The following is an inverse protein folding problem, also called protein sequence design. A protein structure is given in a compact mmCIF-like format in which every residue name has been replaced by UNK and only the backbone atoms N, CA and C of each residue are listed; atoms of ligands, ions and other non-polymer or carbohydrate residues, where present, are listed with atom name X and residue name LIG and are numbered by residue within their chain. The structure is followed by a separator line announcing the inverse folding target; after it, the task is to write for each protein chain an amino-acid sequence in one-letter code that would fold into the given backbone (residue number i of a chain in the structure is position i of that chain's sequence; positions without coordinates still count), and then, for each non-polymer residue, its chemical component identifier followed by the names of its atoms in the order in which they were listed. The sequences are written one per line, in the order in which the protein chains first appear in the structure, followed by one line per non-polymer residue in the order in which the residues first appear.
data_IF_566034162080
#
_entry.id   IF_566034162080
#
_cell.length_a   1.000
_cell.length_b   1.000
_cell.length_c   1.000
_cell.angle_alpha   90.00
_cell.angle_beta   90.00
_cell.angle_gamma   90.00
#
_symmetry.space_group_name_H-M   'P 1'
#
loop_
_entity.id
_entity.type
_entity.pdbx_description
1 polymer ?
#
# COMPACT_ATOMS: atom_id res chain seq x y z
N UNK A 1 2.38 -26.13 19.13
CA UNK A 1 3.30 -25.01 18.73
C UNK A 1 2.09 -24.49 17.34
N UNK A 2 2.04 -25.20 16.22
CA UNK A 2 1.42 -24.71 15.32
C UNK A 2 -0.12 -24.30 15.21
N UNK A 3 -0.80 -24.48 16.08
CA UNK A 3 -1.65 -23.50 16.53
C UNK A 3 -1.38 -22.33 17.00
N UNK A 4 -0.43 -22.10 18.41
CA UNK A 4 -0.07 -20.38 18.92
C UNK A 4 0.34 -19.79 17.55
N UNK A 5 1.38 -20.36 16.89
CA UNK A 5 1.84 -20.02 15.80
C UNK A 5 0.65 -18.73 14.54
N UNK A 6 -0.17 -20.33 14.22
CA UNK A 6 -1.52 -19.21 13.30
C UNK A 6 -1.88 -18.27 14.08
N UNK A 7 -2.50 -18.55 15.14
CA UNK A 7 -3.04 -17.14 16.48
C UNK A 7 -2.21 -15.84 15.94
N UNK A 8 -0.95 -16.16 16.72
CA UNK A 8 -0.15 -15.42 16.27
C UNK A 8 0.12 -14.16 15.20
N UNK A 9 0.23 -15.04 13.89
CA UNK A 9 0.10 -14.44 13.10
C UNK A 9 -1.20 -13.61 12.21
N UNK A 10 -2.60 -14.27 12.59
CA UNK A 10 -3.73 -14.11 12.52
C UNK A 10 -3.86 -12.88 13.54
N UNK A 11 -3.20 -12.52 14.38
CA UNK A 11 -3.68 -11.43 15.28
C UNK A 11 -2.17 -10.15 14.85
N UNK A 12 -1.47 -10.50 14.64
CA UNK A 12 -0.29 -9.22 14.12
C UNK A 12 -1.34 -8.73 12.49
N UNK A 13 -1.70 -9.93 11.79
CA UNK A 13 -2.07 -9.25 10.43
C UNK A 13 -3.47 -8.54 10.92
N UNK A 14 -4.40 -8.90 11.53
CA UNK A 14 -5.39 -7.82 12.43
C UNK A 14 -5.26 -6.67 12.75
N UNK A 15 -4.01 -6.52 13.53
CA UNK A 15 -3.52 -5.27 13.89
C UNK A 15 -2.91 -4.49 12.90
N UNK A 16 -2.37 -4.96 11.97
CA UNK A 16 -1.37 -4.36 10.70
C UNK A 16 -2.61 -3.90 9.88
N UNK A 17 -3.96 -4.63 9.77
CA UNK A 17 -5.08 -4.08 8.86
C UNK A 17 -5.66 -2.95 9.49
N UNK A 18 -5.43 -2.68 10.68
CA UNK A 18 -6.40 -1.92 11.63
C UNK A 18 -5.19 -0.66 11.50
N UNK A 19 -4.02 -0.86 11.57
CA UNK A 19 -3.07 0.42 11.29
C UNK A 19 -2.97 0.90 9.77
N UNK A 20 -3.48 0.38 9.06
CA UNK A 20 -3.31 0.35 7.87
C UNK A 20 -4.74 1.48 7.33
N UNK A 21 -5.73 1.06 7.46
CA UNK A 21 -7.11 1.74 7.68
C UNK A 21 -6.84 2.97 8.55
N UNK A 22 -6.16 3.10 9.26
CA UNK A 22 -6.21 4.08 10.03
C UNK A 22 -5.09 5.18 9.54
N UNK A 23 -4.03 4.95 9.54
CA UNK A 23 -3.31 5.62 8.47
C UNK A 23 -3.50 6.58 6.64
N UNK A 24 -4.57 5.21 5.85
CA UNK A 24 -4.84 5.76 4.46
C UNK A 24 -6.15 6.42 4.90
N UNK A 25 -7.22 6.39 5.80
CA UNK A 25 -7.95 6.96 6.39
C UNK A 25 -7.89 8.27 7.23
N UNK A 26 -7.51 7.95 8.35
CA UNK A 26 -7.45 9.09 9.43
C UNK A 26 -6.23 9.89 9.40
N UNK A 27 -4.92 9.62 9.07
CA UNK A 27 -3.75 10.10 9.54
C UNK A 27 -3.62 11.66 8.64
N UNK A 28 -4.15 11.13 7.32
CA UNK A 28 -3.87 12.31 6.05
C UNK A 28 -4.98 13.37 6.48
N UNK A 29 -5.25 14.03 7.05
CA UNK A 29 -6.54 14.60 7.43
C UNK A 29 -6.76 15.73 6.15
N UNK A 30 -8.46 16.32 6.60
CA UNK A 30 -9.03 16.40 5.11
C UNK A 30 -8.13 17.14 4.01
N UNK A 31 -8.12 16.06 3.09
CA UNK A 31 -7.26 16.41 1.84
C UNK A 31 -7.65 17.74 1.43
N UNK A 32 -6.83 19.29 0.11
CA UNK A 32 -7.04 20.16 -0.08
C UNK A 32 -8.56 19.92 -0.73
N UNK A 33 -8.26 18.17 -1.24
CA UNK A 33 -9.81 17.61 -2.38
C UNK A 33 -11.20 17.56 -1.41
N UNK A 34 -11.17 18.27 -0.24
CA UNK A 34 -12.02 17.72 0.84
C UNK A 34 -12.89 19.23 0.80
N UNK A 35 -13.17 20.10 0.39
CA UNK A 35 -13.44 21.23 -0.09
C UNK A 35 -14.10 21.12 -1.24
N UNK A 36 -13.66 19.93 -2.01
CA UNK A 36 -14.38 19.82 -3.01
C UNK A 36 -15.31 19.63 -3.72
N UNK A 37 -16.55 20.05 -4.28
CA UNK A 37 -17.70 19.20 -4.29
C UNK A 37 -18.24 19.20 -5.52
N UNK A 38 -18.12 18.01 -6.06
CA UNK A 38 -18.51 17.09 -6.84
C UNK A 38 -17.42 16.01 -7.75
N UNK A 39 -17.83 15.22 -8.14
CA UNK A 39 -16.42 14.17 -8.80
C UNK A 39 -15.79 14.31 -9.77
N UNK A 40 -16.77 15.22 -10.80
CA UNK A 40 -15.77 15.56 -11.41
C UNK A 40 -14.68 16.63 -12.00
N UNK A 41 -14.85 17.26 -10.94
CA UNK A 41 -13.78 18.49 -10.21
C UNK A 41 -12.63 17.45 -9.87
N UNK A 42 -12.45 16.87 -8.82
CA UNK A 42 -11.67 15.74 -8.38
C UNK A 42 -10.98 14.82 -9.25
N UNK A 43 -11.73 14.57 -10.17
CA UNK A 43 -11.10 13.46 -11.24
C UNK A 43 -10.05 14.83 -12.09
N UNK A 44 -10.72 15.90 -12.23
CA UNK A 44 -9.96 16.70 -13.14
C UNK A 44 -8.32 17.17 -12.04
N UNK A 45 -8.65 17.88 -10.97
CA UNK A 45 -7.51 18.51 -9.88
C UNK A 45 -6.97 17.53 -9.00
N UNK A 46 -7.76 16.55 -8.18
CA UNK A 46 -7.06 15.86 -7.66
C UNK A 46 -6.68 14.20 -7.91
N UNK A 47 -6.38 13.95 -9.22
CA UNK A 47 -5.97 12.52 -9.76
C UNK A 47 -5.08 13.04 -10.98
N UNK A 48 -4.17 11.85 -10.28
CA UNK A 48 -2.82 11.87 -11.29
C UNK A 48 -2.51 10.70 -12.42
N UNK A 49 -2.79 10.55 -13.49
CA UNK A 49 -2.74 9.46 -14.64
C UNK A 49 -1.58 9.32 -14.81
N UNK A 50 -0.50 9.98 -14.40
CA UNK A 50 0.40 10.44 -15.34
C UNK A 50 1.82 9.73 -14.86
N UNK A 51 2.42 8.47 -15.31
CA UNK A 51 3.47 7.73 -14.07
C UNK A 51 4.72 8.63 -13.98
N UNK A 52 5.43 8.53 -12.60
CA UNK A 52 6.52 9.33 -12.45
C UNK A 52 6.44 10.55 -12.41
N UNK A 53 5.06 11.28 -12.20
CA UNK A 53 4.81 12.77 -12.34
C UNK A 53 4.99 13.50 -10.61
N UNK A 54 4.60 12.73 -10.12
CA UNK A 54 4.74 12.95 -8.27
C UNK A 54 5.91 12.21 -7.94
N UNK A 55 6.61 11.20 -7.82
CA UNK A 55 7.73 11.29 -7.79
C UNK A 55 9.10 12.18 -8.36
N UNK A 56 9.16 12.08 -9.46
CA UNK A 56 9.82 13.08 -10.00
C UNK A 56 9.79 14.75 -9.15
N UNK A 57 8.46 15.46 -8.77
CA UNK A 57 8.20 16.33 -8.34
C UNK A 57 8.96 16.28 -7.42
N UNK A 58 8.53 15.40 -5.99
CA UNK A 58 9.31 15.01 -4.80
C UNK A 58 10.50 14.40 -5.35
N UNK A 59 11.69 14.09 -6.23
CA UNK A 59 13.09 14.42 -6.32
C UNK A 59 13.19 15.66 -6.40
N UNK A 60 12.66 16.49 -7.58
CA UNK A 60 12.66 17.75 -7.38
C UNK A 60 12.53 18.79 -6.50
N UNK A 61 12.07 18.32 -5.56
CA UNK A 61 11.56 19.26 -4.49
C UNK A 61 12.34 18.95 -3.16
N UNK A 62 13.13 17.56 -3.37
CA UNK A 62 13.78 17.35 -2.48
C UNK A 62 15.17 18.11 -1.60
N UNK A 63 15.54 19.15 -1.85
CA UNK A 63 16.07 19.88 -1.85
C UNK A 63 15.58 21.04 -0.93
N UNK A 64 14.27 21.68 -1.15
CA UNK A 64 13.41 22.27 -0.32
C UNK A 64 12.23 22.04 0.39
N UNK A 65 11.78 20.67 0.34
CA UNK A 65 11.21 20.07 1.32
C UNK A 65 11.62 18.75 1.61
N UNK A 66 12.64 17.86 2.25
CA UNK A 66 13.45 17.00 2.16
C UNK A 66 12.39 15.89 3.14
N UNK A 67 12.16 16.14 4.39
CA UNK A 67 11.29 15.63 4.90
C UNK A 67 10.10 15.07 4.17
N UNK A 68 9.25 16.19 3.68
CA UNK A 68 8.02 15.87 3.24
C UNK A 68 7.95 14.45 2.13
N UNK A 69 9.09 14.37 1.03
CA UNK A 69 9.31 14.15 -0.10
C UNK A 69 9.89 12.70 0.20
N UNK A 70 10.24 12.76 1.28
CA UNK A 70 10.94 11.17 2.01
C UNK A 70 9.76 10.60 2.16
N UNK A 71 9.24 11.70 3.80
CA UNK A 71 8.19 10.64 3.40
C UNK A 71 6.43 9.94 2.64
N UNK A 72 5.97 10.98 1.68
CA UNK A 72 5.14 10.54 0.91
C UNK A 72 6.07 9.17 -0.19
N UNK A 73 7.01 9.27 -0.37
CA UNK A 73 8.03 8.13 -1.44
C UNK A 73 8.40 7.01 -0.53
N UNK A 74 9.07 7.03 1.06
CA UNK A 74 9.56 5.88 1.52
C UNK A 74 7.80 5.58 2.22
N UNK A 75 6.74 6.50 2.67
CA UNK A 75 5.88 6.17 3.33
C UNK A 75 4.94 5.39 2.54
N UNK A 76 4.60 5.80 1.43
CA UNK A 76 3.89 5.06 0.09
C UNK A 76 4.96 3.06 -0.10
N UNK A 77 5.85 3.14 -0.02
CA UNK A 77 6.91 1.90 -0.50
C UNK A 77 6.41 1.35 1.02
N UNK A 78 6.42 1.72 2.07
CA UNK A 78 6.52 1.08 2.89
C UNK A 78 5.28 0.24 3.85
N UNK A 79 4.06 1.04 2.94
CA UNK A 79 2.88 1.38 3.85
C UNK A 79 2.01 -0.26 3.51
N UNK A 80 2.19 -0.49 2.17
CA UNK A 80 1.46 -2.12 2.21
C UNK A 80 2.72 -3.08 2.01
N UNK A 81 3.95 -3.03 2.09
CA UNK A 81 5.14 -3.71 2.03
C UNK A 81 4.72 -4.81 3.25
N UNK A 82 4.58 -4.60 4.51
CA UNK A 82 3.99 -5.73 5.24
C UNK A 82 3.08 -6.74 4.84
N UNK A 83 1.48 -6.58 3.65
CA UNK A 83 1.32 -7.21 3.27
C UNK A 83 1.69 -7.89 2.48
N UNK A 84 2.63 -7.89 2.02
CA UNK A 84 3.31 -9.03 0.69
C UNK A 84 3.97 -10.29 1.54
N UNK A 85 3.87 -9.79 3.05
CA UNK A 85 4.49 -11.37 4.14
C UNK A 85 3.21 -11.41 4.60
N UNK A 86 2.49 -10.98 5.16
CA UNK A 86 1.68 -11.17 6.48
C UNK A 86 0.30 -11.88 5.70
N UNK A 87 -0.17 -11.57 4.55
CA UNK A 87 -1.35 -12.01 3.62
C UNK A 87 -1.01 -13.41 3.51
N UNK A 88 -0.10 -14.06 2.78
CA UNK A 88 0.39 -15.54 2.58
C UNK A 88 0.67 -16.18 3.69
N UNK A 89 1.21 -15.47 4.66
CA UNK A 89 1.10 -15.90 5.99
C UNK A 89 0.27 -16.58 6.74
N UNK A 90 -0.66 -15.64 6.95
CA UNK A 90 -2.47 -15.37 7.33
C UNK A 90 -3.35 -16.24 6.54
N UNK A 91 -3.31 -16.05 5.45
CA UNK A 91 -4.91 -16.58 4.70
C UNK A 91 -3.94 -17.77 4.03
N UNK A 92 -4.55 -19.23 4.11
CA UNK A 92 -4.12 -19.87 2.89
C UNK A 92 -4.16 -19.93 1.53
N UNK A 93 -5.26 -19.41 1.30
CA UNK A 93 -5.78 -18.95 -0.21
C UNK A 93 -4.81 -18.20 -0.38
N UNK A 94 -3.96 -17.71 -0.11
CA UNK A 94 -2.81 -16.53 -0.55
C UNK A 94 -1.42 -17.18 -1.19
N UNK A 95 -1.60 -18.32 -0.36
CA UNK A 95 0.02 -18.64 -0.56
C UNK A 95 0.64 -18.87 -1.80
N UNK A 96 -0.16 -18.08 -3.02
CA UNK A 96 0.29 -18.06 -4.41
C UNK A 96 1.09 -16.74 -4.58
N UNK A 97 2.28 -16.93 -5.57
CA UNK A 97 2.79 -15.45 -5.35
C UNK A 97 1.91 -14.69 -6.31
N UNK A 98 1.61 -15.36 -7.02
CA UNK A 98 0.56 -14.24 -8.32
C UNK A 98 -0.54 -14.08 -8.01
N UNK A 99 -1.80 -14.47 -7.27
CA UNK A 99 -2.45 -14.64 -6.49
C UNK A 99 -2.25 -13.54 -5.11
N UNK A 100 -1.74 -13.29 -4.46
CA UNK A 100 -1.19 -12.60 -3.44
C UNK A 100 -0.89 -11.12 -4.18
N UNK A 101 -0.03 -11.17 -5.34
CA UNK A 101 0.13 -9.62 -5.66
C UNK A 101 -0.95 -9.37 -6.76
N UNK A 102 -1.41 -10.49 -7.25
CA UNK A 102 -2.82 -9.85 -7.92
C UNK A 102 -4.33 -9.13 -7.46
N UNK A 103 -4.26 -9.57 -5.71
CA UNK A 103 -5.65 -9.29 -4.83
C UNK A 103 -5.15 -7.75 -4.26
N UNK A 104 -3.31 -7.98 -4.03
CA UNK A 104 -2.96 -6.97 -3.46
C UNK A 104 -3.25 -5.49 -4.18
N UNK A 105 -2.65 -5.93 -5.66
CA UNK A 105 -2.75 -4.96 -6.67
C UNK A 105 -4.16 -4.26 -6.70
N UNK A 106 -5.22 -5.23 -6.22
CA UNK A 106 -6.84 -4.57 -7.08
C UNK A 106 -6.82 -3.61 -5.45
N UNK A 107 -6.57 -4.71 -4.29
CA UNK A 107 -6.70 -3.64 -3.14
C UNK A 107 -6.66 -2.37 -3.27
N UNK A 108 -4.37 -2.01 -3.43
CA UNK A 108 -3.98 -0.83 -3.97
C UNK A 108 -5.10 0.42 -4.50
N UNK A 109 -5.46 -0.28 -5.64
CA UNK A 109 -6.50 0.49 -6.54
C UNK A 109 -7.76 0.99 -6.29
N UNK A 110 -7.91 0.16 -5.59
CA UNK A 110 -9.37 0.12 -4.83
C UNK A 110 -9.49 1.18 -3.69
N UNK A 111 -8.08 1.64 -2.64
CA UNK A 111 -7.95 2.31 -1.87
C UNK A 111 -8.34 3.55 -2.54
N UNK A 112 -7.08 3.56 -3.28
CA UNK A 112 -6.86 5.13 -3.92
C UNK A 112 -8.26 5.70 -4.82
N UNK A 113 -9.31 4.63 -5.40
CA UNK A 113 -10.62 5.03 -5.62
C UNK A 113 -11.56 5.57 -4.84
N UNK A 114 -11.45 4.86 -3.72
CA UNK A 114 -12.12 5.55 -2.04
C UNK A 114 -11.81 6.58 -2.03
N UNK A 115 -10.33 7.25 -1.59
CA UNK A 115 -9.69 7.81 -1.39
C UNK A 115 -10.45 9.19 -2.07
N UNK A 116 -10.19 8.84 -3.11
CA UNK A 116 -10.86 10.15 -4.02
C UNK A 116 -12.37 10.45 -3.99
N UNK A 117 -13.26 9.54 -4.02
CA UNK A 117 -14.29 9.31 -4.08
C UNK A 117 -14.99 10.00 -3.22
N UNK A 118 -14.37 10.04 -2.02
CA UNK A 118 -14.79 10.30 -0.56
C UNK A 118 -13.54 11.54 -0.18
N UNK A 119 -13.03 12.34 -0.93
CA UNK A 119 -12.65 13.27 -0.90
C UNK A 119 -11.51 13.51 0.38
N UNK A 120 -11.02 11.87 0.84
CA UNK A 120 -9.82 11.87 1.65
C UNK A 120 -8.51 11.85 1.64
N UNK A 121 -8.27 11.89 -0.30
CA UNK A 121 -7.01 11.90 -0.99
C UNK A 121 -7.55 12.17 -1.97
N UNK A 122 -6.06 12.02 -3.27
CA UNK A 122 -6.04 11.90 -4.24
C UNK A 122 -5.81 10.90 -4.64
N UNK A 123 -6.24 10.27 -6.16
CA UNK A 123 -5.65 9.05 -6.74
C UNK A 123 -4.49 9.88 -7.53
N UNK A 124 -3.50 8.76 -7.20
CA UNK A 124 -2.19 9.02 -7.48
C UNK A 124 -1.68 7.81 -8.31
N UNK A 125 -1.21 7.54 -9.42
CA UNK A 125 -0.90 6.38 -10.22
C UNK A 125 0.56 5.82 -9.69
N UNK A 126 1.19 7.14 -8.83
CA UNK A 126 2.74 6.72 -8.61
C UNK A 126 2.50 6.25 -7.32
N UNK A 127 1.41 6.46 -6.13
CA UNK A 127 1.30 6.31 -5.07
C UNK A 127 0.63 4.49 -5.17
N UNK A 128 0.16 4.28 -6.66
CA UNK A 128 0.17 2.67 -6.47
C UNK A 128 1.26 1.69 -7.20
N UNK A 129 1.98 2.53 -7.60
CA UNK A 129 3.28 1.84 -7.73
C UNK A 129 4.37 1.77 -6.84
N UNK A 130 4.94 2.65 -6.13
CA UNK A 130 5.17 2.91 -5.05
C UNK A 130 4.42 1.86 -4.34
N UNK A 131 3.46 1.89 -3.54
CA UNK A 131 2.23 0.72 -2.83
C UNK A 131 2.92 -0.89 -2.78
N UNK A 132 2.56 -1.35 -4.64
CA UNK A 132 2.38 -1.94 -4.73
C UNK A 132 4.03 -2.69 -5.22
N UNK A 133 4.80 -1.88 -5.32
CA UNK A 133 6.65 -2.17 -5.23
C UNK A 133 6.87 -2.83 -3.76
N UNK A 134 6.90 -1.68 -2.79
CA UNK A 134 6.74 -2.36 -1.38
C UNK A 134 6.82 -3.42 -1.30
N UNK A 135 5.00 -4.19 -1.74
CA UNK A 135 4.59 -4.96 -1.52
C UNK A 135 5.17 -6.55 -1.67
N UNK A 136 5.38 -6.32 -3.57
CA UNK A 136 6.10 -6.76 -4.74
C UNK A 136 7.31 -7.50 -3.76
N UNK A 137 8.09 -6.47 -3.19
CA UNK A 137 9.68 -7.04 -2.69
C UNK A 137 9.37 -7.92 -1.47
N UNK A 138 8.14 -7.56 -0.86
CA UNK A 138 8.55 -8.18 0.37
C UNK A 138 7.41 -9.48 0.31
N UNK A 139 6.97 -9.86 -0.78
CA UNK A 139 6.30 -11.03 -1.44
C UNK A 139 7.29 -11.90 -1.87
N UNK A 140 8.06 -11.61 -2.40
CA UNK A 140 9.18 -11.77 -3.21
C UNK A 140 10.42 -12.37 -2.15
N UNK A 141 10.53 -11.89 -0.95
CA UNK A 141 11.34 -12.57 0.00
C UNK A 141 10.49 -13.79 0.68
N UNK A 142 9.21 -13.72 1.26
CA UNK A 142 8.34 -14.60 1.73
C UNK A 142 8.33 -15.92 0.68
N UNK A 143 8.19 -16.08 -0.25
CA UNK A 143 8.07 -17.60 -0.90
C UNK A 143 9.50 -17.67 -0.98
N UNK A 144 10.66 -16.90 -1.32
CA UNK A 144 11.78 -17.36 -1.55
C UNK A 144 12.27 -18.09 -0.20
N UNK A 145 11.62 -17.65 0.77
CA UNK A 145 12.21 -17.89 2.31
C UNK A 145 11.61 -19.05 2.20
N UNK A 146 10.08 -19.34 1.87
CA UNK A 146 9.21 -20.76 2.28
C UNK A 146 9.51 -21.69 1.76
N UNK A 147 9.96 -21.35 0.10
CA UNK A 147 10.26 -22.50 -0.78
C UNK A 147 11.25 -23.23 -0.18
N UNK A 148 12.81 -22.36 -0.36
CA UNK A 148 13.77 -23.20 0.72
C UNK A 148 13.64 -24.02 1.82
N UNK A 149 12.49 -23.50 2.75
CA UNK A 149 12.28 -24.36 4.11
C UNK A 149 11.64 -25.74 3.18
N UNK A 150 10.90 -25.79 2.61
CA UNK A 150 9.87 -26.74 1.79
C UNK A 150 11.29 -28.43 1.04
N UNK A 151 11.99 -27.22 0.33
CA UNK A 151 13.63 -28.16 -0.03
C UNK A 151 14.02 -28.91 1.22
N UNK A 152 14.28 -28.55 1.97
CA UNK A 152 15.42 -28.95 2.79
C UNK A 152 14.35 -30.26 4.26
N UNK A 153 12.96 -30.48 4.10
CA UNK A 153 12.56 -30.69 5.08
C UNK A 153 11.59 -32.17 4.56
#
# INVERSE_FOLDING_TARGET
MKKTRKIVTATVFALYIFLLIHVLFFRYGRSAAAGIDGLSYRLKYAANFVPFKTIRSYAAAMHRIPRVAVLNVIGNLALFAPMGILLPAAVPAMRRPMRTLLFIFVLIVAVECVQLLLGLGSFDVDDIILNFTGCAVCCAIYFSVTSRKNDKA
#
